data_IF_809663702966
#
_entry.id   IF_809663702966
#
_cell.length_a   1.000
_cell.length_b   1.000
_cell.length_c   1.000
_cell.angle_alpha   90.00
_cell.angle_beta   90.00
_cell.angle_gamma   90.00
#
_symmetry.space_group_name_H-M   'P 1'
#
loop_
_entity.id
_entity.type
_entity.pdbx_description
1 polymer ?
#
# COMPACT_ATOMS: atom_id res chain seq x y z
N UNK A 1 -2.19 5.21 -16.13
CA UNK A 1 -1.54 6.47 -15.68
C UNK A 1 -0.14 5.90 -15.00
N UNK A 2 0.17 5.06 -14.43
CA UNK A 2 1.07 4.36 -13.53
C UNK A 2 1.75 3.89 -14.58
N UNK A 3 1.33 2.86 -15.04
CA UNK A 3 2.11 2.61 -16.17
C UNK A 3 2.32 3.20 -17.33
N UNK A 4 1.94 4.44 -17.81
CA UNK A 4 2.81 5.66 -18.90
C UNK A 4 3.44 6.62 -18.34
N UNK A 5 3.61 6.64 -17.12
CA UNK A 5 4.47 7.25 -16.38
C UNK A 5 6.05 6.79 -16.37
N UNK A 6 6.20 5.13 -16.40
CA UNK A 6 7.39 4.60 -16.64
C UNK A 6 8.53 5.06 -18.20
N UNK A 7 7.32 4.73 -19.19
CA UNK A 7 8.39 5.65 -20.31
C UNK A 7 8.91 6.68 -20.38
N UNK A 8 7.19 7.68 -20.13
CA UNK A 8 7.85 9.39 -20.25
C UNK A 8 9.35 9.52 -19.37
N UNK A 9 9.28 8.30 -17.72
CA UNK A 9 11.24 8.67 -17.22
C UNK A 9 11.59 8.55 -18.02
N UNK A 10 11.61 6.86 -18.33
CA UNK A 10 12.67 6.52 -19.59
C UNK A 10 13.33 7.23 -20.52
N UNK A 11 12.44 7.91 -21.19
CA UNK A 11 13.10 8.74 -22.04
C UNK A 11 13.46 10.03 -21.60
N UNK A 12 13.08 11.16 -20.31
CA UNK A 12 13.54 11.60 -19.92
C UNK A 12 14.72 11.52 -18.90
N UNK A 13 15.51 10.44 -18.61
CA UNK A 13 16.36 9.87 -18.30
C UNK A 13 17.40 9.80 -19.08
N UNK A 14 17.00 8.85 -20.13
CA UNK A 14 17.32 9.02 -21.39
C UNK A 14 18.29 10.21 -22.04
N UNK A 15 17.56 11.48 -22.08
CA UNK A 15 17.45 12.50 -22.67
C UNK A 15 18.42 12.74 -21.65
N UNK A 16 19.19 13.00 -20.20
CA UNK A 16 19.61 13.15 -19.76
C UNK A 16 18.97 14.70 -19.20
N UNK A 17 17.42 14.85 -18.71
CA UNK A 17 16.93 15.59 -18.08
C UNK A 17 16.79 15.43 -17.11
N UNK A 18 17.39 15.42 -15.39
CA UNK A 18 17.81 15.02 -14.42
C UNK A 18 16.18 15.74 -13.69
N UNK A 19 16.14 17.17 -14.13
CA UNK A 19 14.40 17.45 -13.46
C UNK A 19 13.23 16.83 -14.17
N UNK A 20 13.12 16.85 -15.22
CA UNK A 20 11.87 16.18 -15.31
C UNK A 20 11.60 14.43 -15.11
N UNK A 21 12.54 13.76 -15.14
CA UNK A 21 12.82 12.62 -14.03
C UNK A 21 12.15 12.51 -12.88
N UNK A 22 12.81 13.35 -12.13
CA UNK A 22 12.57 13.45 -10.90
C UNK A 22 10.76 14.14 -10.94
N UNK A 23 10.63 15.20 -11.40
CA UNK A 23 8.92 15.36 -11.43
C UNK A 23 8.02 14.39 -12.09
N UNK A 24 8.67 13.24 -12.89
CA UNK A 24 7.61 12.23 -13.25
C UNK A 24 7.65 11.01 -12.04
N UNK A 25 9.15 11.05 -11.60
CA UNK A 25 9.24 9.84 -10.15
C UNK A 25 7.58 10.73 -9.08
N UNK A 26 8.11 11.88 -8.93
CA UNK A 26 7.19 12.68 -8.28
C UNK A 26 5.71 12.46 -8.32
N UNK A 27 5.30 12.68 -9.91
CA UNK A 27 4.21 12.00 -9.91
C UNK A 27 3.76 10.88 -9.68
N UNK A 28 4.26 10.07 -10.36
CA UNK A 28 3.94 8.62 -10.18
C UNK A 28 3.80 7.85 -9.05
N UNK A 29 4.41 8.63 -7.78
CA UNK A 29 4.38 8.19 -6.26
C UNK A 29 3.54 8.79 -5.56
N UNK A 30 2.49 10.03 -6.25
CA UNK A 30 1.66 10.63 -5.59
C UNK A 30 0.67 10.13 -6.18
N UNK A 31 0.14 9.38 -6.95
CA UNK A 31 -0.70 8.82 -8.19
C UNK A 31 -1.27 7.83 -6.98
N UNK A 32 0.23 6.64 -7.21
CA UNK A 32 -0.31 5.34 -6.52
C UNK A 32 -0.98 5.70 -5.49
N UNK A 33 -0.32 6.56 -3.94
CA UNK A 33 -0.17 6.52 -2.76
C UNK A 33 -1.94 7.06 -2.41
N UNK A 34 -2.16 8.47 -3.50
CA UNK A 34 -3.91 8.86 -3.75
C UNK A 34 -4.81 7.40 -3.60
N UNK A 35 -4.77 6.53 -4.33
CA UNK A 35 -5.16 4.98 -4.29
C UNK A 35 -5.15 3.87 -3.44
N UNK A 36 -3.86 4.26 -3.12
CA UNK A 36 -3.56 3.21 -2.18
C UNK A 36 -3.89 3.74 -0.52
N UNK A 37 -4.07 4.52 -0.33
CA UNK A 37 -4.21 4.55 0.80
C UNK A 37 -6.27 4.64 1.26
N UNK A 38 -7.20 5.43 0.34
CA UNK A 38 -8.38 4.30 0.39
C UNK A 38 -8.34 3.11 0.15
N UNK A 39 -8.05 2.54 -0.25
CA UNK A 39 -7.99 1.20 -0.60
C UNK A 39 -7.14 0.13 0.78
N UNK A 40 -6.34 0.97 1.54
CA UNK A 40 -6.15 0.39 2.89
C UNK A 40 -7.22 0.93 3.60
N UNK A 41 -8.01 2.28 3.68
CA UNK A 41 -8.43 2.52 5.09
C UNK A 41 -9.69 1.97 4.96
N UNK A 42 -10.21 1.75 3.42
CA UNK A 42 -11.71 1.35 3.59
C UNK A 42 -10.97 -0.57 3.38
N UNK A 43 -10.10 -1.02 3.21
CA UNK A 43 -10.04 -2.70 3.48
C UNK A 43 -10.29 -2.84 5.26
N UNK A 44 -9.21 -1.84 5.93
CA UNK A 44 -9.39 -2.03 7.26
C UNK A 44 -10.86 -1.44 7.47
N UNK A 45 -11.31 -0.91 7.44
CA UNK A 45 -12.81 -0.45 8.19
C UNK A 45 -14.08 -1.59 7.36
N UNK A 46 -13.66 -2.11 6.86
CA UNK A 46 -14.80 -2.88 5.96
C UNK A 46 -14.63 -4.35 6.14
N UNK A 47 -13.30 -4.86 7.10
CA UNK A 47 -12.84 -6.38 6.79
C UNK A 47 -13.33 -7.01 7.73
N UNK A 48 -14.21 -6.84 8.64
CA UNK A 48 -15.45 -8.04 8.98
C UNK A 48 -16.78 -7.73 7.78
N UNK A 49 -17.39 -6.86 7.96
CA UNK A 49 -18.43 -6.55 6.85
C UNK A 49 -17.67 -7.69 5.39
N UNK A 50 -16.85 -7.44 4.36
CA UNK A 50 -15.78 -7.91 3.95
C UNK A 50 -15.73 -9.52 3.84
N UNK A 51 -14.98 -10.18 4.88
CA UNK A 51 -14.90 -11.53 5.34
C UNK A 51 -16.54 -12.38 5.39
N UNK A 52 -17.44 -11.78 6.41
CA UNK A 52 -18.72 -12.36 6.32
C UNK A 52 -19.38 -12.33 4.77
N UNK A 53 -19.58 -11.32 3.75
CA UNK A 53 -19.58 -11.18 2.67
C UNK A 53 -19.18 -12.68 1.69
N UNK A 54 -17.90 -12.49 1.88
CA UNK A 54 -17.12 -13.15 0.75
C UNK A 54 -17.23 -15.01 1.41
N UNK A 55 -16.51 -15.56 3.10
CA UNK A 55 -17.23 -16.25 3.65
C UNK A 55 -18.11 -17.03 4.36
N UNK A 56 -19.41 -15.87 4.56
CA UNK A 56 -20.21 -16.40 5.51
C UNK A 56 -19.74 -16.39 6.90
N UNK A 57 -18.47 -16.54 7.14
CA UNK A 57 -17.53 -16.83 8.82
C UNK A 57 -16.92 -15.42 8.72
N UNK A 58 -17.07 -14.65 9.57
CA UNK A 58 -15.63 -14.31 9.72
C UNK A 58 -14.92 -14.12 11.20
N UNK A 59 -14.70 -14.94 11.82
CA UNK A 59 -13.94 -15.13 13.28
C UNK A 59 -13.26 -13.71 13.04
N UNK A 60 -13.08 -13.17 14.47
CA UNK A 60 -12.42 -12.18 14.98
C UNK A 60 -11.42 -11.92 14.70
N UNK A 61 -10.24 -13.28 14.31
CA UNK A 61 -8.77 -12.77 14.37
C UNK A 61 -8.98 -13.04 12.40
N UNK A 62 -9.44 -13.23 11.98
CA UNK A 62 -9.17 -13.26 10.09
C UNK A 62 -9.45 -12.00 10.16
N UNK A 63 -10.50 -10.83 10.83
CA UNK A 63 -11.12 -9.40 10.43
C UNK A 63 -10.10 -8.94 11.32
N UNK A 64 -9.68 -8.92 12.01
CA UNK A 64 -8.25 -8.36 12.97
C UNK A 64 -7.06 -8.28 12.11
N UNK A 65 -6.48 -9.87 11.23
CA UNK A 65 -5.11 -9.74 10.24
C UNK A 65 -5.44 -9.47 9.19
N UNK A 66 -6.79 -9.41 8.82
CA UNK A 66 -7.32 -8.38 7.33
C UNK A 66 -7.11 -7.02 7.61
N UNK A 67 -7.20 -6.05 8.61
CA UNK A 67 -7.29 -5.00 9.13
C UNK A 67 -5.69 -4.73 9.56
N UNK A 68 -4.97 -5.87 10.03
CA UNK A 68 -3.40 -5.28 10.25
C UNK A 68 -2.67 -5.28 8.81
N UNK A 69 -3.57 -6.59 8.01
CA UNK A 69 -2.77 -6.79 6.71
C UNK A 69 -2.89 -5.43 5.59
N UNK A 70 -4.26 -4.61 5.80
CA UNK A 70 -4.19 -3.67 4.95
C UNK A 70 -3.25 -2.64 5.19
N UNK A 71 -3.05 -2.23 5.97
CA UNK A 71 -1.08 -1.71 6.16
C UNK A 71 -0.32 -2.03 4.86
N UNK A 72 -0.64 -3.11 4.75
CA UNK A 72 0.70 -3.92 3.78
C UNK A 72 -0.03 -3.21 2.39
N UNK A 73 -0.83 -2.99 1.68
CA UNK A 73 -1.26 -2.62 0.59
C UNK A 73 -0.29 -1.13 -0.07
N UNK A 74 -0.08 -0.19 1.51
CA UNK A 74 0.52 0.59 1.20
C UNK A 74 2.10 0.64 0.64
N UNK A 75 2.60 -0.05 1.34
CA UNK A 75 3.74 -0.86 1.38
C UNK A 75 3.98 -1.46 -0.33
N UNK A 76 3.57 -3.00 -0.05
CA UNK A 76 3.67 -3.19 -1.31
C UNK A 76 3.20 -2.28 -2.76
N UNK A 77 2.22 -1.17 -2.69
CA UNK A 77 2.20 -0.59 -3.54
C UNK A 77 3.01 0.60 -3.94
N UNK A 78 3.85 1.25 -3.03
CA UNK A 78 4.78 2.23 -3.03
C UNK A 78 6.33 1.06 -3.56
N UNK A 79 6.52 0.30 -2.93
CA UNK A 79 7.50 -0.96 -3.12
C UNK A 79 7.52 -1.47 -4.82
N UNK A 80 5.94 -1.94 -5.38
CA UNK A 80 5.74 -2.32 -6.91
C UNK A 80 6.33 -1.15 -7.64
N UNK A 81 5.56 -0.35 -7.40
CA UNK A 81 6.25 1.20 -7.98
C UNK A 81 7.49 1.51 -8.66
N UNK A 82 8.05 1.73 -7.11
CA UNK A 82 9.48 1.71 -6.80
C UNK A 82 10.57 0.72 -8.09
N UNK A 83 10.39 -0.45 -7.68
CA UNK A 83 10.50 -1.35 -8.80
C UNK A 83 10.70 -0.74 -10.10
N UNK A 84 9.71 -0.41 -10.65
CA UNK A 84 9.41 -0.28 -12.04
C UNK A 84 9.56 1.21 -12.43
N UNK A 85 9.97 1.64 -11.70
CA UNK A 85 10.94 3.20 -11.51
C UNK A 85 12.46 2.75 -11.71
N UNK A 86 12.84 1.84 -11.25
CA UNK A 86 14.31 1.80 -11.23
C UNK A 86 14.63 0.42 -12.47
N UNK A 87 14.07 -0.01 -12.67
CA UNK A 87 13.80 -0.83 -14.51
C UNK A 87 13.72 0.35 -15.47
N UNK A 88 12.90 1.13 -14.96
CA UNK A 88 12.52 2.43 -16.52
C UNK A 88 14.00 3.23 -16.26
N UNK A 89 14.56 3.67 -15.85
CA UNK A 89 15.93 4.05 -15.07
C UNK A 89 17.51 3.07 -16.01
N UNK A 90 17.10 2.42 -16.17
CA UNK A 90 18.34 1.21 -16.66
C UNK A 90 18.63 0.65 -14.95
N UNK A 91 18.00 0.43 -13.86
CA UNK A 91 19.11 0.10 -12.70
C UNK A 91 18.01 -1.43 -12.39
N UNK A 92 17.82 -2.05 -13.10
CA UNK A 92 17.63 -3.74 -13.31
C UNK A 92 17.30 -4.53 -11.73
N UNK A 93 19.13 -4.20 -11.70
CA UNK A 93 19.79 -5.14 -10.84
C UNK A 93 19.50 -4.69 -9.30
N UNK A 94 19.17 -3.36 -8.98
CA UNK A 94 18.84 -2.56 -7.91
C UNK A 94 17.49 -3.12 -6.89
N UNK A 95 16.26 -3.38 -7.80
CA UNK A 95 15.45 -4.12 -7.03
C UNK A 95 15.37 -5.71 -7.03
N UNK A 96 16.33 -6.15 -7.52
CA UNK A 96 16.79 -7.62 -6.87
C UNK A 96 17.61 -8.01 -5.72
N UNK A 97 18.70 -6.96 -5.94
CA UNK A 97 19.54 -6.73 -4.66
C UNK A 97 18.99 -6.26 -3.52
N UNK A 98 17.90 -5.59 -3.27
CA UNK A 98 17.09 -4.96 -2.43
C UNK A 98 15.52 -5.80 -2.14
N UNK A 99 15.19 -6.74 -2.74
CA UNK A 99 14.26 -7.75 -2.72
C UNK A 99 15.43 -9.01 -1.82
N UNK A 100 16.32 -9.22 -2.01
CA UNK A 100 17.23 -10.38 -1.75
C UNK A 100 17.12 -9.89 0.10
N UNK A 101 18.02 -8.73 0.32
CA UNK A 101 18.62 -7.86 1.44
C UNK A 101 17.15 -8.28 2.22
N UNK A 102 15.87 -7.64 1.67
CA UNK A 102 14.65 -8.14 2.24
C UNK A 102 13.95 -8.91 2.72
N UNK A 103 13.96 -9.55 1.60
CA UNK A 103 13.75 -11.36 2.11
C UNK A 103 14.54 -12.18 3.09
N UNK A 104 15.58 -12.26 3.23
CA UNK A 104 16.57 -11.98 4.55
C UNK A 104 16.32 -11.29 5.91
N UNK A 105 15.90 -10.12 5.72
CA UNK A 105 15.76 -9.73 7.19
C UNK A 105 14.22 -10.18 7.35
N UNK A 106 13.28 -10.07 6.38
CA UNK A 106 11.83 -11.08 6.57
C UNK A 106 11.50 -12.09 7.33
N UNK A 107 12.98 -12.91 7.08
CA UNK A 107 12.65 -14.36 7.00
C UNK A 107 13.31 -14.52 8.67
N UNK A 108 14.27 -13.28 9.24
CA UNK A 108 15.10 -13.07 10.22
C UNK A 108 13.62 -12.97 11.21
N UNK A 109 13.15 -12.00 10.91
CA UNK A 109 11.94 -11.25 11.56
C UNK A 109 10.66 -11.75 12.19
N UNK A 110 10.35 -12.55 10.68
CA UNK A 110 9.41 -13.79 11.21
C UNK A 110 9.90 -14.79 11.80
N UNK A 111 11.10 -15.54 11.88
CA UNK A 111 11.97 -16.36 12.78
C UNK A 111 11.51 -15.80 14.23
N UNK A 112 11.92 -14.72 14.01
CA UNK A 112 11.93 -13.60 15.86
C UNK A 112 10.43 -13.97 16.47
N UNK A 113 9.97 -13.71 15.29
CA UNK A 113 8.22 -13.22 16.16
C UNK A 113 7.56 -14.37 16.37
N UNK A 114 8.40 -15.74 15.40
CA UNK A 114 7.00 -17.06 15.67
C UNK A 114 8.19 -17.58 16.85
N UNK A 115 9.21 -17.73 17.05
CA UNK A 115 9.88 -18.20 18.17
C UNK A 115 9.98 -17.34 19.55
N UNK A 116 10.38 -16.26 19.74
CA UNK A 116 10.62 -15.33 20.60
C UNK A 116 9.20 -14.62 21.58
N UNK A 117 8.17 -14.72 20.56
CA UNK A 117 6.83 -13.84 21.01
C UNK A 117 5.47 -14.45 20.69
N UNK A 118 5.69 -16.13 20.38
CA UNK A 118 4.46 -16.44 20.49
C UNK A 118 3.51 -15.80 19.30
N UNK A 119 3.89 -15.08 18.59
CA UNK A 119 2.59 -14.60 17.93
C UNK A 119 2.13 -14.80 16.70
N UNK A 120 1.94 -16.63 16.39
CA UNK A 120 1.42 -17.16 15.80
C UNK A 120 1.21 -16.68 14.35
N UNK A 121 -0.05 -16.64 13.97
CA UNK A 121 -0.32 -16.41 12.23
C UNK A 121 -0.07 -14.69 12.21
N UNK A 122 -0.14 -14.08 13.23
CA UNK A 122 -0.12 -12.68 13.68
C UNK A 122 1.24 -12.36 12.79
N UNK A 123 2.60 -13.25 13.54
CA UNK A 123 3.87 -13.11 13.19
C UNK A 123 4.21 -13.10 11.45
N UNK A 124 3.05 -13.51 10.58
CA UNK A 124 3.14 -13.87 9.24
C UNK A 124 2.86 -12.44 8.53
N UNK A 125 1.60 -11.61 9.55
CA UNK A 125 1.00 -10.38 8.91
C UNK A 125 1.95 -9.34 8.82
N UNK A 126 2.24 -9.58 10.52
CA UNK A 126 3.34 -8.23 10.83
C UNK A 126 4.90 -8.36 9.63
N UNK A 127 5.47 -9.63 9.93
CA UNK A 127 6.63 -10.33 8.78
C UNK A 127 6.14 -8.81 7.36
N UNK A 128 5.02 -9.43 6.92
CA UNK A 128 4.63 -9.61 5.32
C UNK A 128 4.62 -7.64 5.29
N UNK A 129 3.92 -7.15 5.96
CA UNK A 129 4.09 -5.48 6.25
C UNK A 129 5.89 -5.00 6.65
N UNK A 130 6.59 -5.40 7.33
CA UNK A 130 7.70 -4.94 7.81
C UNK A 130 8.77 -5.54 6.03
N UNK A 131 8.07 -6.70 5.56
CA UNK A 131 9.29 -6.56 4.04
C UNK A 131 8.26 -6.06 3.03
N UNK A 132 7.58 -5.58 3.23
CA UNK A 132 7.03 -4.20 2.35
C UNK A 132 7.49 -2.92 2.50
N UNK A 133 7.77 -2.22 3.73
CA UNK A 133 8.31 -1.66 4.68
C UNK A 133 9.80 -1.43 4.25
N UNK A 134 10.77 -2.72 4.65
CA UNK A 134 11.74 -2.24 3.79
C UNK A 134 12.19 -2.37 2.29
N UNK A 135 11.36 -2.98 2.02
CA UNK A 135 11.59 -2.67 0.18
C UNK A 135 11.52 -1.55 -0.39
N UNK A 136 10.53 -0.88 0.63
CA UNK A 136 10.42 0.21 0.21
C UNK A 136 11.53 1.55 0.77
N UNK A 137 12.07 1.31 1.53
CA UNK A 137 13.47 2.13 2.08
C UNK A 137 14.01 1.69 1.46
N UNK A 138 14.66 0.27 0.61
CA UNK A 138 15.82 0.29 0.06
C UNK A 138 15.58 1.05 -1.05
N UNK A 139 14.33 0.38 -1.71
CA UNK A 139 14.31 1.17 -2.99
C UNK A 139 14.04 2.58 -3.34
N UNK A 140 13.75 3.52 -2.07
CA UNK A 140 13.97 4.88 -2.46
C UNK A 140 15.62 4.87 -2.06
N UNK A 141 16.36 4.33 -1.05
CA UNK A 141 17.75 4.86 -1.49
C UNK A 141 18.17 4.44 -2.56
N UNK A 142 18.04 3.79 -3.21
CA UNK A 142 18.57 3.73 -4.56
C UNK A 142 17.59 4.01 -5.67
N UNK A 143 16.82 4.80 -5.50
CA UNK A 143 16.28 5.84 -6.32
C UNK A 143 16.76 7.33 -5.92
N UNK A 144 16.96 7.76 -4.48
CA UNK A 144 17.38 8.69 -4.93
C UNK A 144 19.09 8.66 -4.86
N UNK A 145 19.71 7.66 -5.13
CA UNK A 145 20.94 7.46 -5.25
C UNK A 145 21.06 7.63 -6.81
N UNK A 146 20.48 7.35 -7.66
CA UNK A 146 20.39 7.27 -9.05
C UNK A 146 20.00 8.25 -10.01
N UNK A 147 18.77 8.54 -9.31
CA UNK A 147 18.16 9.95 -9.90
C UNK A 147 18.17 10.96 -9.11
N UNK A 148 18.76 11.48 -7.90
CA UNK A 148 18.90 12.24 -7.13
C UNK A 148 17.16 12.81 -6.46
N UNK A 149 16.37 11.88 -6.93
CA UNK A 149 15.02 12.30 -6.14
C UNK A 149 14.61 12.11 -4.91
N UNK A 150 14.33 13.20 -4.23
CA UNK A 150 13.42 13.56 -2.42
C UNK A 150 12.37 12.96 -2.38
N UNK A 151 11.81 12.36 -1.43
CA UNK A 151 10.36 11.63 -1.63
C UNK A 151 9.99 12.76 -0.78
N UNK A 152 8.99 13.15 -1.15
CA UNK A 152 7.93 14.23 -1.10
C UNK A 152 7.34 13.91 0.07
N UNK A 153 7.36 13.54 1.48
CA UNK A 153 6.59 12.98 2.42
C UNK A 153 5.75 13.89 2.98
N UNK A 154 5.08 15.22 2.99
CA UNK A 154 4.09 15.18 3.12
C UNK A 154 2.83 14.96 1.98
N UNK A 155 3.33 15.80 0.66
CA UNK A 155 2.31 15.56 -0.26
C UNK A 155 2.20 14.40 -0.82
N UNK A 156 3.38 13.33 -0.67
CA UNK A 156 2.63 11.74 -0.78
C UNK A 156 2.16 10.98 -0.33
N UNK A 157 2.14 11.08 1.52
CA UNK A 157 1.49 10.42 2.58
C UNK A 157 0.40 11.16 3.28
N UNK A 158 0.78 12.74 3.95
CA UNK A 158 -0.36 13.19 4.40
C UNK A 158 -1.17 13.50 4.06
N UNK A 159 -1.24 14.57 2.83
CA UNK A 159 -2.11 14.83 2.16
C UNK A 159 -3.68 13.57 1.83
N UNK A 160 -2.55 12.40 1.15
CA UNK A 160 -3.45 10.84 0.94
C UNK A 160 -4.62 10.55 2.26
N UNK A 161 -3.49 10.53 3.17
CA UNK A 161 -4.16 9.67 4.31
C UNK A 161 -4.89 10.64 5.18
N UNK A 162 -4.73 11.81 5.01
CA UNK A 162 -6.36 13.03 5.90
C UNK A 162 -7.18 12.66 4.89
N UNK A 163 -7.19 12.33 2.96
CA UNK A 163 -8.22 12.34 2.66
C UNK A 163 -8.65 10.90 2.92
N UNK A 164 -8.50 10.13 2.86
CA UNK A 164 -8.47 8.77 3.23
C UNK A 164 -9.14 8.85 4.69
N UNK A 165 -8.48 9.07 5.55
CA UNK A 165 -9.33 9.49 6.90
C UNK A 165 -10.86 9.96 6.65
N UNK A 166 -10.66 11.22 6.10
CA UNK A 166 -12.43 11.60 5.53
C UNK A 166 -13.33 10.53 4.95
N UNK A 167 -12.65 9.84 4.11
CA UNK A 167 -13.28 8.82 3.34
C UNK A 167 -13.69 7.83 4.36
N UNK A 168 -12.80 7.22 4.97
CA UNK A 168 -12.83 5.84 5.81
C UNK A 168 -13.87 6.83 6.89
N UNK A 169 -14.28 7.69 7.53
CA UNK A 169 -15.47 8.31 8.28
C UNK A 169 -16.80 8.24 7.43
N UNK A 170 -16.72 8.04 6.27
CA UNK A 170 -17.80 8.54 5.60
C UNK A 170 -18.43 7.11 5.41
N UNK A 171 -17.02 6.21 4.81
CA UNK A 171 -17.75 4.70 4.45
C UNK A 171 -18.29 4.09 6.20
N UNK A 172 -17.41 4.29 7.31
CA UNK A 172 -17.59 4.04 8.44
C UNK A 172 -19.37 4.53 8.60
N UNK A 173 -19.96 5.37 8.66
CA UNK A 173 -21.10 5.83 8.48
C UNK A 173 -22.12 5.92 7.72
N UNK A 174 -21.77 5.44 6.61
CA UNK A 174 -22.86 4.87 5.85
C UNK A 174 -23.18 3.24 6.01
N UNK A 175 -21.71 2.61 6.52
CA UNK A 175 -22.11 0.90 6.41
C UNK A 175 -23.24 0.64 7.93
N UNK A 176 -23.00 1.76 8.91
CA UNK A 176 -23.80 1.34 10.46
C UNK A 176 -25.01 1.92 9.89
N UNK A 177 -25.46 3.08 9.20
CA UNK A 177 -26.36 3.60 8.81
C UNK A 177 -27.48 2.83 7.51
N UNK A 178 -26.93 2.42 7.27
CA UNK A 178 -27.28 1.69 6.24
C UNK A 178 -27.81 0.22 6.82
N UNK A 179 -26.74 -0.38 7.54
CA UNK A 179 -27.21 -1.79 8.47
C UNK A 179 -27.85 -1.81 9.64
N UNK A 180 -28.76 -0.17 9.92
CA UNK A 180 -29.56 0.10 11.12
C UNK A 180 -30.62 0.07 10.71
N UNK A 181 -30.89 0.54 9.14
CA UNK A 181 -32.11 0.70 8.62
C UNK A 181 -32.53 -1.11 7.64
N UNK A 182 -31.27 -1.09 7.26
CA UNK A 182 -31.69 -2.50 6.07
C UNK A 182 -32.07 -4.04 6.73
N UNK A 183 -30.86 -3.79 8.11
CA UNK A 183 -30.48 -5.18 8.74
C UNK A 183 -29.51 -6.17 7.95
N UNK A 184 -29.57 -5.49 6.51
CA UNK A 184 -28.47 -6.63 5.48
C UNK A 184 -27.11 -6.28 5.28
N UNK A 185 -26.24 -7.12 6.21
CA UNK A 185 -24.85 -6.89 5.81
C UNK A 185 -24.57 -6.90 4.35
N UNK A 186 -24.87 -7.07 3.39
CA UNK A 186 -24.61 -7.33 2.21
C UNK A 186 -24.64 -6.38 1.35
N UNK A 187 -26.00 -5.84 1.93
CA UNK A 187 -26.24 -4.82 1.21
C UNK A 187 -25.17 -3.54 1.38
N UNK A 188 -25.39 -2.65 2.81
CA UNK A 188 -24.90 -2.57 3.60
C UNK A 188 -23.22 -2.17 3.01
N UNK A 189 -22.62 -3.33 3.06
CA UNK A 189 -20.77 -3.73 2.99
C UNK A 189 -20.93 -3.31 1.25
N UNK A 190 -21.86 -3.75 0.63
CA UNK A 190 -21.49 -2.93 -1.08
C UNK A 190 -21.90 -1.78 -1.37
N UNK A 191 -22.97 -1.25 -0.77
CA UNK A 191 -23.40 0.63 -0.87
C UNK A 191 -21.92 1.14 -0.43
N UNK A 192 -21.29 0.75 0.72
CA UNK A 192 -20.57 1.40 1.46
C UNK A 192 -19.46 1.41 0.50
N UNK A 193 -18.64 0.61 -0.03
CA UNK A 193 -17.80 0.29 -1.52
C UNK A 193 -17.86 1.33 -2.24
N UNK A 194 -19.32 1.19 -2.74
CA UNK A 194 -19.25 2.17 -4.24
C UNK A 194 -19.17 3.38 -3.69
N UNK A 195 -19.93 4.26 -2.55
CA UNK A 195 -20.13 5.43 -2.04
C UNK A 195 -18.46 5.84 -1.66
N UNK A 196 -17.80 4.63 -0.88
CA UNK A 196 -16.43 4.70 -0.42
C UNK A 196 -15.53 5.78 -2.02
N UNK A 197 -15.95 4.81 -3.53
CA UNK A 197 -15.03 4.91 -4.22
C UNK A 197 -15.51 6.38 -5.10
N UNK A 198 -16.72 6.87 -4.74
CA UNK A 198 -16.89 7.91 -5.19
C UNK A 198 -16.96 9.28 -4.26
N UNK A 199 -16.35 9.38 -3.21
CA UNK A 199 -15.99 9.98 -2.55
C UNK A 199 -14.13 10.43 -2.09
#
# INVERSE_FOLDING_TARGET
MAASSVPALTAAYAAGKKGEAKRQIGIATRFIMVIAFPCAVGMGILASPILQLLFRDSSETAAHMLQVGAVTILFFSLSTLSNGLLQGIGRMKEPIKNAIIALVLHLGLLAALMFLFDLNIFAVVIANAAFGLIMCILNAGSIRRYSGYHQEIRKTFFVPAIAAAGMGVVVWLVYHGILYVLRVNAVATLLSIVIGAAV
#
